data_IF_282595380739
#
_entry.id   IF_282595380739
#
_cell.length_a   1.000
_cell.length_b   1.000
_cell.length_c   1.000
_cell.angle_alpha   90.00
_cell.angle_beta   90.00
_cell.angle_gamma   90.00
#
_symmetry.space_group_name_H-M   'P 1'
#
loop_
_entity.id
_entity.type
_entity.pdbx_description
1 polymer ?
#
# COMPACT_ATOMS: atom_id res chain seq x y z
N UNK A 1 14.42 2.94 2.08
CA UNK A 1 13.39 2.68 1.87
C UNK A 1 12.25 3.94 1.65
N UNK A 2 11.01 3.56 0.62
CA UNK A 2 9.95 4.45 0.82
C UNK A 2 9.19 4.27 1.63
N UNK A 3 8.21 4.95 2.76
CA UNK A 3 7.09 4.43 3.42
C UNK A 3 5.84 4.95 2.52
N UNK A 4 5.11 4.87 2.46
CA UNK A 4 3.57 5.43 1.94
C UNK A 4 3.02 6.04 3.19
N UNK A 5 2.31 6.92 2.86
CA UNK A 5 1.45 7.32 3.88
C UNK A 5 0.27 7.73 3.57
N UNK A 6 -0.59 7.37 4.22
CA UNK A 6 -2.73 8.07 4.12
C UNK A 6 -2.49 8.71 3.11
N UNK A 7 -3.56 8.46 2.22
CA UNK A 7 -3.90 9.34 1.36
C UNK A 7 -3.04 9.38 -0.13
N UNK A 8 -1.48 8.29 0.18
CA UNK A 8 -0.93 7.67 -1.05
C UNK A 8 -1.19 7.61 -2.27
N UNK A 9 -1.34 7.91 -3.42
CA UNK A 9 -2.22 7.45 -4.55
C UNK A 9 -0.69 6.36 -5.51
N UNK A 10 -1.24 5.43 -5.16
CA UNK A 10 -0.55 4.44 -6.61
C UNK A 10 -1.51 4.14 -8.10
N UNK A 11 -0.70 3.59 -8.90
CA UNK A 11 -0.97 2.91 -10.14
C UNK A 11 -2.18 4.49 -10.13
N UNK A 12 -1.78 5.53 -11.01
CA UNK A 12 -2.97 6.31 -11.19
C UNK A 12 -3.94 6.68 -10.49
N UNK A 13 -3.93 6.48 -9.05
CA UNK A 13 -4.95 6.75 -8.35
C UNK A 13 -6.12 5.50 -7.75
N UNK A 14 -5.66 4.31 -8.60
CA UNK A 14 -6.05 2.56 -8.58
C UNK A 14 -6.31 2.46 -6.97
N UNK A 15 -5.28 2.67 -6.13
CA UNK A 15 -4.73 2.02 -4.74
C UNK A 15 -5.06 3.54 -3.82
N UNK A 16 -5.13 3.67 -3.05
CA UNK A 16 -5.67 4.56 -1.91
C UNK A 16 -4.80 3.91 -0.70
N UNK A 17 -3.39 4.36 -0.46
CA UNK A 17 -3.25 3.39 1.15
C UNK A 17 -4.21 4.42 2.26
N UNK A 18 -4.84 3.47 2.97
CA UNK A 18 -5.52 3.76 4.24
C UNK A 18 -4.52 3.59 5.80
N UNK A 19 -3.77 2.69 5.81
CA UNK A 19 -3.24 1.97 6.81
C UNK A 19 -1.88 1.39 6.63
N UNK A 20 -0.61 1.92 7.49
CA UNK A 20 0.33 0.83 7.61
C UNK A 20 -0.36 -0.49 8.61
N UNK A 21 -0.31 -1.54 8.47
CA UNK A 21 -0.89 -2.99 8.77
C UNK A 21 0.63 -3.92 9.64
N UNK A 22 1.99 -3.75 8.61
CA UNK A 22 2.68 -4.44 9.30
C UNK A 22 3.91 -3.96 8.75
N UNK A 23 5.09 -4.16 9.35
CA UNK A 23 6.55 -4.29 8.94
C UNK A 23 7.24 -5.47 8.99
N UNK A 24 8.13 -5.74 8.30
CA UNK A 24 9.45 -6.96 8.57
C UNK A 24 10.57 -6.39 7.76
N UNK A 25 11.56 -7.17 7.74
CA UNK A 25 13.14 -6.84 7.45
C UNK A 25 12.70 -7.04 5.42
N UNK A 26 11.33 -7.50 5.12
CA UNK A 26 10.93 -7.78 3.80
C UNK A 26 9.88 -6.32 3.40
N UNK A 27 10.16 -5.29 4.03
CA UNK A 27 9.42 -4.34 3.30
C UNK A 27 7.98 -4.20 4.04
N UNK A 28 7.52 -3.35 4.02
CA UNK A 28 5.62 -2.87 4.62
C UNK A 28 4.77 -3.63 3.82
N UNK A 29 3.95 -3.47 4.92
CA UNK A 29 2.41 -4.05 4.90
C UNK A 29 1.37 -2.95 4.71
N UNK A 30 0.41 -2.43 3.82
CA UNK A 30 -0.39 -1.43 3.73
C UNK A 30 -1.91 -2.02 3.34
N UNK A 31 -2.85 -1.82 4.38
CA UNK A 31 -4.39 -1.87 3.97
C UNK A 31 -4.64 -0.74 2.45
N UNK A 32 -4.81 -0.65 1.78
CA UNK A 32 -5.22 0.19 0.55
C UNK A 32 -6.91 -0.36 0.30
N UNK A 33 -7.42 1.08 -0.23
CA UNK A 33 -8.84 1.19 -1.20
C UNK A 33 -8.46 0.74 -2.32
N UNK A 34 -9.08 -0.15 -3.50
CA UNK A 34 -9.01 -0.14 -4.82
C UNK A 34 -10.19 0.65 -5.46
N UNK A 35 -10.29 1.36 -5.74
CA UNK A 35 -11.31 2.49 -6.51
C UNK A 35 -12.23 1.88 -7.87
N UNK A 36 -11.23 0.95 -8.58
CA UNK A 36 -11.74 0.66 -9.66
C UNK A 36 -12.96 -0.70 -9.29
N UNK A 37 -11.83 -1.48 -8.37
CA UNK A 37 -12.90 -2.99 -8.40
C UNK A 37 -14.04 -2.30 -6.73
N UNK A 38 -13.79 -1.25 -6.06
CA UNK A 38 -14.44 -0.56 -4.74
C UNK A 38 -14.57 -1.86 -3.47
N UNK A 39 -12.81 -2.40 -3.64
CA UNK A 39 -12.47 -3.63 -2.75
C UNK A 39 -11.52 -3.13 -1.55
N UNK A 40 -11.43 -3.61 -0.74
CA UNK A 40 -10.30 -3.11 0.27
C UNK A 40 -9.23 -4.36 -0.29
N UNK A 41 -7.89 -3.99 -0.24
CA UNK A 41 -6.89 -4.71 -0.64
C UNK A 41 -5.40 -4.49 0.29
N UNK A 42 -4.89 -6.06 -0.07
CA UNK A 42 -3.35 -5.69 0.94
C UNK A 42 -2.39 -5.33 -0.29
N UNK A 43 -1.61 -4.46 0.01
CA UNK A 43 -0.11 -4.29 -0.57
C UNK A 43 0.80 -4.76 0.49
N UNK A 44 1.70 -4.86 -0.32
CA UNK A 44 3.12 -5.64 0.07
C UNK A 44 4.40 -4.54 -0.65
N UNK A 45 5.30 -4.10 0.24
CA UNK A 45 6.38 -3.72 -1.03
C UNK A 45 7.07 -4.98 -0.57
N UNK A 46 7.94 -5.35 -2.05
CA UNK A 46 9.25 -5.90 -1.82
C UNK A 46 10.81 -4.95 -1.62
N UNK A 47 11.47 -5.72 -0.94
CA UNK A 47 12.77 -4.54 -0.88
C UNK A 47 13.47 -5.34 -1.96
N UNK A 48 13.82 -4.24 -2.31
CA UNK A 48 14.80 -3.80 -3.53
C UNK A 48 16.32 -4.14 -3.61
N UNK A 49 16.43 -5.08 -4.21
CA UNK A 49 18.01 -5.93 -4.20
C UNK A 49 19.13 -4.61 -4.64
#
# INVERSE_FOLDING_TARGET
>A
MQVWILNTQLQNGQYIIQKVIGGSGFGETYRARDTEENRLVVIKTLNRE
#
